data_IF_837109267634
#
_entry.id   IF_837109267634
#
_cell.length_a   1.000
_cell.length_b   1.000
_cell.length_c   1.000
_cell.angle_alpha   90.00
_cell.angle_beta   90.00
_cell.angle_gamma   90.00
#
_symmetry.space_group_name_H-M   'P 1'
#
loop_
_entity.id
_entity.type
_entity.pdbx_description
1 polymer ?
#
# COMPACT_ATOMS: atom_id res chain seq x y z
N UNK A 1 9.48 -3.50 -11.21
CA UNK A 1 9.35 -1.95 -11.14
C UNK A 1 8.40 -1.61 -12.47
N UNK A 2 8.20 -2.32 -13.72
CA UNK A 2 7.28 -2.05 -14.26
C UNK A 2 5.97 -2.26 -14.10
N UNK A 3 5.57 -3.37 -13.49
CA UNK A 3 4.43 -4.35 -13.01
C UNK A 3 3.68 -3.11 -12.10
N UNK A 4 4.36 -3.11 -11.19
CA UNK A 4 4.20 -1.24 -9.79
C UNK A 4 4.04 -0.35 -10.73
N UNK A 5 4.66 0.31 -11.36
CA UNK A 5 4.30 1.58 -12.27
C UNK A 5 3.03 1.51 -12.79
N UNK A 6 3.04 0.83 -13.52
CA UNK A 6 1.32 -0.13 -14.52
C UNK A 6 0.06 0.11 -13.36
N UNK A 7 0.10 -0.64 -12.58
CA UNK A 7 -0.68 -0.53 -11.70
C UNK A 7 -1.10 0.52 -10.79
N UNK A 8 0.22 0.90 -10.39
CA UNK A 8 -0.26 2.44 -9.49
C UNK A 8 -0.29 4.04 -10.54
N UNK A 9 -0.14 3.80 -12.06
CA UNK A 9 -0.60 4.67 -12.54
C UNK A 9 -2.08 4.80 -12.77
N UNK A 10 -2.85 2.70 -13.33
CA UNK A 10 -3.94 2.75 -12.82
C UNK A 10 -4.77 3.57 -11.78
N UNK A 11 -4.12 2.96 -10.30
CA UNK A 11 -4.24 3.21 -9.30
C UNK A 11 -4.71 5.05 -8.89
N UNK A 12 -3.80 5.94 -10.06
CA UNK A 12 -4.38 7.23 -9.82
C UNK A 12 -5.35 7.66 -10.44
N UNK A 13 -6.32 7.18 -10.68
CA UNK A 13 -7.60 7.47 -11.73
C UNK A 13 -8.55 7.57 -10.01
N UNK A 14 -9.31 8.30 -9.31
CA UNK A 14 -9.45 9.06 -8.89
C UNK A 14 -11.14 8.19 -8.41
N UNK A 15 -11.58 8.46 -9.46
CA UNK A 15 -13.15 7.88 -10.00
C UNK A 15 -13.06 6.20 -9.62
N UNK A 16 -11.96 5.53 -9.64
CA UNK A 16 -11.99 4.01 -8.98
C UNK A 16 -11.48 3.98 -8.10
N UNK A 17 -10.89 4.41 -7.34
CA UNK A 17 -9.71 4.66 -5.83
C UNK A 17 -11.22 3.71 -5.24
N UNK A 18 -10.57 2.83 -4.53
CA UNK A 18 -10.80 1.85 -3.33
C UNK A 18 -12.41 1.04 -3.99
N UNK A 19 -12.11 0.53 -5.54
CA UNK A 19 -13.19 -0.41 -5.50
C UNK A 19 -12.99 -1.21 -6.52
N UNK A 20 -13.48 -2.38 -5.73
CA UNK A 20 -12.95 -3.80 -5.75
C UNK A 20 -12.49 -4.62 -7.41
N UNK A 21 -11.86 -5.10 -7.58
CA UNK A 21 -11.17 -5.58 -8.85
C UNK A 21 -11.20 -4.16 -10.11
N UNK A 22 -11.31 -2.97 -9.67
CA UNK A 22 -11.33 -2.31 -10.98
C UNK A 22 -9.77 -1.03 -10.20
N UNK A 23 -9.70 -0.77 -9.32
CA UNK A 23 -8.79 -0.46 -8.59
C UNK A 23 -7.47 -1.07 -8.16
N UNK A 24 -6.06 -1.56 -8.75
CA UNK A 24 -5.89 -2.48 -8.70
C UNK A 24 -4.57 -2.49 -7.30
N UNK A 25 -5.11 -1.33 -6.47
CA UNK A 25 -4.78 -1.34 -5.11
C UNK A 25 -5.73 -1.68 -4.19
N UNK A 26 -6.98 -1.56 -4.38
CA UNK A 26 -8.39 -1.75 -3.71
C UNK A 26 -8.22 -2.51 -2.54
N UNK A 27 -8.34 -2.69 -0.98
CA UNK A 27 -8.27 -3.80 -0.33
C UNK A 27 -9.71 -3.99 0.25
N UNK A 28 -10.50 -3.47 -0.59
CA UNK A 28 -12.02 -3.96 -0.33
C UNK A 28 -12.43 -4.89 -0.81
N UNK A 29 -13.56 -5.37 -0.62
CA UNK A 29 -14.42 -6.82 -1.48
C UNK A 29 -15.47 -6.39 -1.65
N UNK A 30 -15.94 -6.83 -2.82
CA UNK A 30 -17.73 -6.94 -3.17
C UNK A 30 -18.34 -7.74 -2.56
N UNK A 31 -19.68 -7.29 -2.70
CA UNK A 31 -20.64 -8.02 -2.51
C UNK A 31 -20.72 -9.62 -2.62
N UNK A 32 -20.41 -10.14 -4.13
CA UNK A 32 -20.12 -11.50 -4.50
C UNK A 32 -19.04 -12.50 -4.09
N UNK A 33 -17.84 -11.37 -3.64
CA UNK A 33 -16.52 -11.46 -3.16
C UNK A 33 -16.47 -12.22 -1.88
N UNK A 34 -17.40 -11.22 -0.65
CA UNK A 34 -17.68 -11.40 0.40
C UNK A 34 -18.27 -12.53 0.78
N UNK A 35 -19.41 -12.62 -0.19
CA UNK A 35 -20.47 -13.86 -0.18
C UNK A 35 -19.89 -14.83 0.06
N UNK A 36 -19.11 -14.96 -1.12
CA UNK A 36 -18.18 -16.53 -1.76
C UNK A 36 -17.09 -17.02 -0.31
N UNK A 37 -16.65 -15.89 0.11
CA UNK A 37 -15.25 -16.21 1.12
C UNK A 37 -15.90 -16.73 1.94
N UNK A 38 -15.23 -18.27 2.36
CA UNK A 38 -14.74 -18.68 3.69
C UNK A 38 -14.81 -17.82 5.31
N UNK A 39 -15.10 -18.60 5.95
CA UNK A 39 -14.75 -17.76 7.42
C UNK A 39 -13.43 -17.89 7.23
N UNK A 40 -12.53 -18.31 7.01
CA UNK A 40 -11.49 -18.03 7.47
C UNK A 40 -10.33 -16.78 6.43
N UNK A 41 -11.63 -16.93 5.14
CA UNK A 41 -10.94 -15.65 4.60
C UNK A 41 -11.43 -14.23 4.48
N UNK A 42 -12.82 -14.59 5.05
CA UNK A 42 -12.98 -13.34 6.34
C UNK A 42 -12.48 -13.20 7.41
N UNK A 43 -12.07 -13.59 7.80
CA UNK A 43 -10.94 -13.51 9.20
C UNK A 43 -9.62 -12.79 8.73
N UNK A 44 -9.16 -13.69 7.85
CA UNK A 44 -8.00 -12.75 7.29
C UNK A 44 -7.84 -11.16 6.63
N UNK A 45 -9.13 -11.09 6.05
CA UNK A 45 -9.41 -10.13 5.23
C UNK A 45 -9.80 -9.48 6.83
N UNK A 46 -10.50 -9.21 8.15
CA UNK A 46 -10.93 -8.91 9.04
C UNK A 46 -9.14 -8.30 9.74
N UNK A 47 -8.20 -9.58 10.02
CA UNK A 47 -7.00 -9.17 10.51
C UNK A 47 -6.54 -7.94 9.62
N UNK A 48 -6.34 -7.80 8.28
CA UNK A 48 -5.62 -7.42 7.51
C UNK A 48 -6.36 -5.45 7.69
N UNK A 49 -6.96 -5.56 8.48
CA UNK A 49 -7.64 -4.19 8.16
C UNK A 49 -7.61 -3.47 9.62
N UNK A 50 -6.82 -4.29 10.63
CA UNK A 50 -5.88 -3.87 11.45
C UNK A 50 -4.52 -3.72 11.10
N UNK A 51 -3.61 -2.69 12.36
CA UNK A 51 -2.21 -1.89 11.50
C UNK A 51 -1.23 -3.10 12.12
N UNK A 52 -1.47 -4.49 13.27
CA UNK A 52 -0.56 -5.56 13.57
C UNK A 52 -1.04 -6.38 12.24
N UNK A 53 -2.41 -6.86 11.94
CA UNK A 53 -2.71 -7.76 10.87
C UNK A 53 -1.55 -7.51 9.39
N UNK A 54 -2.23 -6.29 8.91
CA UNK A 54 -1.12 -5.74 7.78
C UNK A 54 0.36 -6.04 7.74
N UNK A 55 0.67 -5.70 9.43
CA UNK A 55 2.27 -5.58 9.02
C UNK A 55 2.58 -7.15 8.99
N UNK A 56 2.28 -7.87 9.41
CA UNK A 56 2.16 -9.50 9.49
C UNK A 56 1.59 -10.18 8.44
N UNK A 57 0.34 -10.17 7.82
CA UNK A 57 0.19 -10.93 6.73
C UNK A 57 0.38 -10.11 5.20
N UNK A 58 0.64 -8.49 5.03
CA UNK A 58 0.27 -7.83 4.21
C UNK A 58 1.68 -8.52 2.93
N UNK A 59 2.77 -8.54 3.10
CA UNK A 59 3.56 -9.09 2.38
C UNK A 59 3.54 -10.78 1.99
N UNK A 60 3.17 -11.52 3.01
CA UNK A 60 3.13 -12.53 1.99
C UNK A 60 1.91 -12.85 1.10
N UNK A 61 0.53 -12.32 1.52
CA UNK A 61 -0.54 -11.96 0.83
C UNK A 61 -0.59 -11.15 -0.33
N UNK A 62 0.33 -10.33 -0.32
CA UNK A 62 0.84 -9.57 -1.89
C UNK A 62 1.58 -10.41 -2.81
N UNK A 63 2.55 -11.18 -2.22
CA UNK A 63 3.45 -11.90 -3.46
C UNK A 63 2.65 -13.00 -3.32
N UNK A 64 1.93 -14.02 -2.63
CA UNK A 64 0.96 -14.84 -2.66
C UNK A 64 0.05 -14.34 -4.35
N UNK A 65 -0.55 -13.30 -3.97
CA UNK A 65 -1.31 -12.17 -5.48
C UNK A 65 -0.29 -12.26 -6.59
N UNK A 66 0.72 -11.49 -6.51
CA UNK A 66 1.20 -11.54 -7.79
C UNK A 66 1.99 -12.44 -7.90
N UNK A 67 2.69 -13.34 -7.66
CA UNK A 67 2.80 -14.75 -7.77
C UNK A 67 1.78 -15.36 -8.56
N UNK A 68 0.43 -16.03 -8.48
CA UNK A 68 -0.95 -16.36 -9.13
C UNK A 68 -1.11 -15.19 -10.01
N UNK A 69 -1.19 -14.23 -10.39
CA UNK A 69 -1.18 -12.82 -11.07
C UNK A 69 -0.23 -12.64 -12.57
N UNK A 70 1.06 -13.28 -12.14
CA UNK A 70 1.87 -13.10 -13.06
C UNK A 70 2.12 -14.71 -13.35
N UNK A 71 2.25 -15.77 -12.55
CA UNK A 71 2.35 -17.12 -13.22
C UNK A 71 0.83 -17.34 -14.77
N UNK A 72 -0.22 -16.45 -14.78
CA UNK A 72 -1.24 -16.61 -15.79
C UNK A 72 -0.65 -15.87 -16.97
N UNK A 73 0.21 -14.62 -16.70
CA UNK A 73 0.64 -13.85 -18.18
C UNK A 73 2.16 -14.19 -17.98
N UNK A 74 2.96 -14.85 -17.87
CA UNK A 74 4.44 -15.62 -18.05
C UNK A 74 4.74 -16.31 -19.14
N UNK A 75 3.87 -16.68 -20.12
CA UNK A 75 3.72 -16.21 -21.80
C UNK A 75 4.42 -14.63 -22.13
N UNK A 76 3.88 -13.59 -21.84
CA UNK A 76 3.81 -12.44 -22.14
C UNK A 76 5.02 -12.30 -21.50
N UNK A 77 5.20 -12.08 -20.42
CA UNK A 77 5.85 -11.13 -19.52
C UNK A 77 7.12 -11.83 -19.04
N UNK A 78 7.86 -12.91 -19.38
CA UNK A 78 8.50 -13.57 -19.17
C UNK A 78 10.05 -13.31 -19.27
N UNK A 79 10.67 -12.59 -20.30
CA UNK A 79 11.77 -11.68 -20.65
C UNK A 79 12.06 -10.80 -19.15
N UNK A 80 11.03 -9.95 -18.60
CA UNK A 80 10.91 -9.13 -17.88
C UNK A 80 11.34 -9.37 -16.23
N UNK A 81 10.79 -11.31 -16.25
CA UNK A 81 10.98 -12.24 -14.97
C UNK A 81 12.33 -12.95 -15.00
N UNK A 82 13.06 -12.90 -15.88
CA UNK A 82 13.87 -13.03 -16.46
C UNK A 82 15.02 -12.14 -15.81
N UNK A 83 15.24 -10.98 -16.22
CA UNK A 83 15.97 -9.93 -16.40
C UNK A 83 15.66 -10.16 -14.47
N UNK A 84 14.70 -9.62 -13.95
CA UNK A 84 14.53 -9.41 -12.55
C UNK A 84 15.14 -10.71 -11.51
N UNK A 85 15.05 -12.01 -12.30
CA UNK A 85 15.48 -12.85 -11.31
C UNK A 85 16.82 -12.98 -11.54
N UNK A 86 17.76 -12.67 -12.66
CA UNK A 86 19.09 -12.38 -12.90
C UNK A 86 20.07 -10.87 -12.08
N UNK A 87 19.34 -10.19 -12.30
CA UNK A 87 19.08 -8.59 -10.75
C UNK A 87 19.44 -9.38 -9.50
N UNK A 88 18.24 -9.78 -9.19
CA UNK A 88 17.80 -10.62 -7.56
C UNK A 88 19.15 -11.80 -7.45
N UNK A 89 19.65 -12.72 -8.18
CA UNK A 89 20.41 -13.52 -7.99
C UNK A 89 21.99 -13.36 -7.88
N UNK A 90 22.35 -11.90 -8.80
CA UNK A 90 23.38 -11.20 -8.31
C UNK A 90 23.49 -10.67 -7.43
N UNK A 91 22.76 -9.89 -6.62
CA UNK A 91 22.08 -9.05 -5.82
C UNK A 91 22.30 -10.05 -4.28
N UNK A 92 21.82 -10.90 -4.63
CA UNK A 92 21.86 -12.26 -3.38
C UNK A 92 23.06 -13.17 -3.48
N UNK A 93 23.71 -13.05 -4.29
CA UNK A 93 25.23 -13.46 -4.41
C UNK A 93 26.01 -12.39 -4.10
N UNK A 94 25.79 -11.07 -4.29
CA UNK A 94 26.47 -9.85 -3.78
C UNK A 94 26.72 -10.20 -2.21
N UNK A 95 25.41 -9.98 -1.82
CA UNK A 95 24.93 -10.61 0.21
C UNK A 95 25.58 -11.52 0.19
N UNK A 96 25.76 -12.55 -0.19
CA UNK A 96 26.15 -13.91 0.68
C UNK A 96 27.63 -13.84 0.52
N UNK A 97 28.62 -13.03 -0.14
CA UNK A 97 30.10 -13.24 -0.68
C UNK A 97 30.63 -11.68 -0.26
N UNK A 98 30.05 -10.85 0.24
CA UNK A 98 30.49 -9.14 0.89
C UNK A 98 29.94 -8.65 2.40
N UNK A 99 29.31 -9.76 2.37
CA UNK A 99 28.30 -8.76 3.91
C UNK A 99 28.29 -10.09 4.79
N UNK A 100 28.39 -9.77 6.06
CA UNK A 100 28.00 -10.79 7.38
C UNK A 100 26.36 -11.41 7.51
N UNK A 101 25.93 -11.17 6.87
CA UNK A 101 24.79 -11.45 6.52
C UNK A 101 24.82 -12.88 5.93
N UNK A 102 23.97 -13.72 5.89
CA UNK A 102 23.29 -14.67 5.04
C UNK A 102 22.09 -14.37 4.48
N UNK A 103 22.06 -15.09 3.20
CA UNK A 103 21.05 -14.92 2.18
C UNK A 103 19.56 -14.72 2.88
N UNK A 104 19.42 -15.86 3.88
CA UNK A 104 17.94 -15.84 4.65
C UNK A 104 17.98 -15.12 5.83
N UNK A 105 19.22 -14.71 6.72
CA UNK A 105 18.81 -13.32 7.11
C UNK A 105 18.67 -11.77 6.58
N UNK A 106 19.23 -11.97 5.66
CA UNK A 106 18.50 -10.58 4.83
C UNK A 106 17.34 -11.03 4.24
N UNK A 107 16.95 -11.88 3.94
CA UNK A 107 15.37 -12.35 3.60
C UNK A 107 14.44 -11.57 4.61
N UNK A 108 14.99 -12.56 5.65
CA UNK A 108 13.57 -12.52 6.88
C UNK A 108 13.93 -11.32 7.45
N UNK A 109 15.18 -10.82 7.69
CA UNK A 109 15.32 -9.36 8.54
C UNK A 109 15.32 -8.22 7.95
N UNK A 110 15.69 -8.26 6.56
CA UNK A 110 15.40 -6.65 6.02
C UNK A 110 14.54 -6.46 4.96
N UNK A 111 14.53 -7.72 3.80
CA UNK A 111 13.68 -7.65 3.12
C UNK A 111 11.79 -7.69 3.50
N UNK A 112 11.77 -8.83 4.51
CA UNK A 112 10.38 -9.22 5.39
C UNK A 112 9.89 -7.80 5.66
N UNK A 113 10.30 -7.37 6.67
CA UNK A 113 10.48 -6.78 7.51
C UNK A 113 10.10 -4.93 6.31
N UNK A 114 10.66 -4.79 5.60
CA UNK A 114 10.64 -3.60 4.64
C UNK A 114 9.52 -3.79 3.89
N UNK A 115 9.25 -4.62 3.41
CA UNK A 115 7.79 -4.84 2.84
C UNK A 115 6.47 -4.97 3.92
N UNK A 116 6.74 -5.33 5.06
CA UNK A 116 5.64 -5.01 6.34
C UNK A 116 5.44 -3.49 6.48
N UNK A 117 6.84 -3.23 6.32
CA UNK A 117 6.75 -1.27 6.75
C UNK A 117 5.72 -0.42 5.51
N UNK A 118 6.42 -1.32 4.28
CA UNK A 118 5.74 -0.81 2.93
C UNK A 118 4.13 -0.64 3.08
N UNK A 119 3.25 -1.50 3.51
CA UNK A 119 2.34 -2.36 4.19
C UNK A 119 1.60 -1.38 4.82
N UNK A 120 1.94 -1.15 6.15
CA UNK A 120 1.78 0.08 6.81
C UNK A 120 1.85 1.64 6.71
N UNK A 121 2.52 1.77 5.36
CA UNK A 121 2.77 3.28 4.99
C UNK A 121 1.41 3.24 4.19
N UNK A 122 0.86 1.78 3.69
CA UNK A 122 -0.64 2.21 2.64
C UNK A 122 -1.87 1.88 3.45
N UNK A 123 -1.51 1.55 4.66
CA UNK A 123 -2.42 1.18 5.67
C UNK A 123 -4.26 1.85 5.08
N UNK A 124 -3.94 3.10 5.26
CA UNK A 124 -5.31 3.82 5.64
C UNK A 124 -4.64 5.50 4.49
N UNK A 125 -4.53 4.73 3.16
CA UNK A 125 -4.46 5.66 2.32
C UNK A 125 -5.22 6.01 1.41
N UNK A 126 -6.64 5.28 1.45
CA UNK A 126 -7.83 5.42 0.50
C UNK A 126 -9.07 4.67 1.33
N UNK A 127 -10.06 5.65 1.69
CA UNK A 127 -11.39 5.24 2.26
C UNK A 127 -12.70 5.24 0.65
N UNK A 128 -13.34 3.86 0.94
CA UNK A 128 -14.69 4.34 0.03
C UNK A 128 -15.42 5.54 0.67
N UNK A 129 -16.10 6.38 -0.61
CA UNK A 129 -16.75 7.77 -0.25
C UNK A 129 -16.88 8.03 -1.84
N UNK A 130 -18.17 8.64 -1.31
CA UNK A 130 -19.38 8.92 -2.98
C UNK A 130 -18.67 9.87 -3.70
N UNK A 131 -17.92 10.68 -3.17
CA UNK A 131 -17.17 11.77 -3.69
C UNK A 131 -15.55 11.64 -3.98
N UNK A 132 -14.77 11.48 -5.28
CA UNK A 132 -13.65 10.96 -5.22
C UNK A 132 -12.58 11.36 -4.59
N UNK A 133 -13.13 12.96 -4.63
CA UNK A 133 -11.70 13.72 -4.02
C UNK A 133 -11.75 13.35 -2.37
N UNK A 134 -12.64 13.22 -1.49
CA UNK A 134 -12.74 12.45 -0.21
C UNK A 134 -12.09 11.21 -0.19
N UNK A 135 -11.75 10.27 -0.77
CA UNK A 135 -11.18 8.71 -0.72
C UNK A 135 -10.08 8.88 -0.29
N UNK A 136 -9.16 10.25 -0.47
CA UNK A 136 -7.47 10.17 -0.43
C UNK A 136 -7.48 10.74 0.72
N UNK A 137 -6.38 10.33 1.68
CA UNK A 137 -5.87 10.87 2.93
C UNK A 137 -4.93 11.76 3.22
N UNK A 138 -5.06 12.85 4.04
CA UNK A 138 -4.01 13.46 4.45
C UNK A 138 -3.74 12.96 6.17
N UNK A 139 -1.98 12.01 5.74
CA UNK A 139 -1.90 12.01 7.44
C UNK A 139 -0.50 13.25 7.17
N UNK A 140 -0.92 13.86 8.71
CA UNK A 140 0.11 14.63 9.22
C UNK A 140 0.89 13.52 10.23
N UNK A 141 1.82 13.14 9.61
CA UNK A 141 3.05 12.41 10.50
C UNK A 141 4.10 13.13 10.99
N UNK A 142 4.83 12.50 11.85
CA UNK A 142 5.88 13.05 12.17
C UNK A 142 7.55 12.80 11.74
N UNK A 143 8.07 13.59 11.88
CA UNK A 143 9.58 13.69 10.95
C UNK A 143 10.04 12.40 10.87
N UNK A 144 9.89 11.00 11.72
CA UNK A 144 10.91 9.73 11.28
C UNK A 144 9.65 8.93 10.29
N UNK A 145 8.71 9.39 10.33
CA UNK A 145 7.29 8.74 9.14
C UNK A 145 7.43 8.81 8.12
N UNK A 146 8.03 10.46 7.95
CA UNK A 146 7.73 11.36 6.51
C UNK A 146 8.96 10.94 5.82
N UNK A 147 9.90 10.80 6.44
CA UNK A 147 11.77 10.24 5.56
C UNK A 147 11.89 8.89 5.57
N UNK A 148 10.94 8.48 6.44
CA UNK A 148 11.01 6.69 6.04
C UNK A 148 9.98 6.93 4.43
N UNK A 149 8.84 7.40 4.57
CA UNK A 149 7.49 7.28 3.42
C UNK A 149 7.97 8.25 2.46
N UNK A 150 8.83 8.71 2.28
CA UNK A 150 9.39 10.44 1.57
C UNK A 150 8.05 10.60 1.41
N UNK A 151 7.48 11.27 2.61
CA UNK A 151 6.54 12.53 2.62
C UNK A 151 5.17 11.79 1.92
N UNK A 152 4.91 10.97 1.06
CA UNK A 152 3.60 9.98 0.54
C UNK A 152 2.58 9.72 1.52
N UNK A 153 3.23 9.84 2.75
CA UNK A 153 1.70 10.62 4.24
C UNK A 153 0.34 11.84 3.37
N UNK A 154 1.27 12.22 3.10
CA UNK A 154 0.46 13.23 2.34
C UNK A 154 0.09 13.45 0.58
N UNK A 155 -0.97 12.15 1.18
CA UNK A 155 -1.08 11.35 -0.27
C UNK A 155 -1.84 11.78 -1.06
N UNK A 156 -2.98 12.71 -0.52
CA UNK A 156 -3.89 13.47 -1.56
C UNK A 156 -3.06 14.65 -2.14
N UNK A 157 -2.06 15.47 -1.77
CA UNK A 157 -1.31 15.89 -2.54
C UNK A 157 -0.55 15.07 -3.52
N UNK A 158 -0.37 14.35 -2.97
CA UNK A 158 0.79 12.85 -4.00
C UNK A 158 -0.36 12.63 -5.35
N UNK A 159 -2.17 12.42 -4.85
CA UNK A 159 -2.51 12.14 -6.04
C UNK A 159 -2.73 13.36 -7.35
N UNK A 160 -3.20 14.53 -6.64
CA UNK A 160 -3.70 15.62 -7.16
C UNK A 160 -2.47 16.13 -8.58
N UNK A 161 -0.97 15.64 -7.57
CA UNK A 161 0.47 16.65 -7.89
C UNK A 161 0.98 15.11 -8.29
N UNK A 162 1.02 14.11 -8.84
CA UNK A 162 1.98 13.16 -9.11
C UNK A 162 3.25 13.36 -9.87
N UNK A 163 3.13 14.57 -10.40
CA UNK A 163 4.73 14.56 -10.61
C UNK A 163 5.37 15.17 -9.71
N UNK A 164 4.92 16.33 -8.76
CA UNK A 164 5.62 16.49 -7.83
C UNK A 164 7.11 15.84 -6.81
N UNK A 165 8.07 16.18 -7.29
CA UNK A 165 8.76 15.63 -6.12
C UNK A 165 8.42 15.57 -4.29
N UNK A 166 8.69 14.36 -4.10
CA UNK A 166 7.99 14.00 -2.60
C UNK A 166 8.57 15.04 -1.72
N UNK A 167 10.04 15.62 -1.68
CA UNK A 167 10.34 16.47 -1.46
C UNK A 167 10.01 17.78 -0.95
N UNK A 168 9.04 18.46 -2.14
CA UNK A 168 8.29 19.31 -2.29
C UNK A 168 6.84 18.98 -1.72
N UNK A 169 6.43 18.27 -1.60
CA UNK A 169 4.91 17.96 -1.20
C UNK A 169 4.12 18.45 0.29
N UNK A 170 5.26 18.69 1.25
CA UNK A 170 5.15 19.12 2.72
C UNK A 170 5.29 20.88 2.97
N UNK A 171 5.78 21.59 1.34
CA UNK A 171 5.76 22.47 1.01
C UNK A 171 4.40 23.03 0.16
N UNK A 172 4.17 22.15 -0.84
CA UNK A 172 2.59 22.19 -0.96
C UNK A 172 1.53 22.34 0.07
N UNK A 173 1.63 21.19 0.69
CA UNK A 173 0.72 21.49 1.48
C UNK A 173 0.41 22.22 2.58
N UNK A 174 1.48 22.66 3.37
CA UNK A 174 1.72 23.55 3.92
C UNK A 174 1.11 25.23 3.72
N UNK A 175 1.32 25.52 2.51
CA UNK A 175 0.83 26.65 1.97
C UNK A 175 -0.51 26.54 2.19
N UNK A 176 -1.05 25.55 1.77
CA UNK A 176 -2.64 25.30 1.58
C UNK A 176 -3.55 24.40 2.31
N UNK A 177 -2.75 24.25 3.62
CA UNK A 177 -3.36 23.27 4.52
C UNK A 177 -4.92 23.13 4.50
N UNK A 178 -5.44 24.17 4.51
CA UNK A 178 -7.02 24.41 4.80
C UNK A 178 -8.14 23.71 3.76
N UNK A 179 -7.54 24.14 2.85
CA UNK A 179 -7.86 24.01 1.22
C UNK A 179 -7.84 22.70 1.14
N UNK A 180 -6.58 21.81 1.14
CA UNK A 180 -6.54 20.26 1.04
C UNK A 180 -6.74 19.52 2.01
N UNK A 181 -7.37 19.98 3.48
CA UNK A 181 -8.42 19.89 4.63
C UNK A 181 -9.38 19.65 3.99
N UNK A 182 -10.16 20.40 3.57
CA UNK A 182 -11.51 20.84 2.96
C UNK A 182 -11.72 20.07 1.86
N UNK A 183 -10.62 19.95 1.04
CA UNK A 183 -10.67 18.76 -0.36
C UNK A 183 -10.80 17.32 0.18
N UNK A 184 -10.00 17.44 1.11
CA UNK A 184 -9.89 15.78 1.45
C UNK A 184 -11.49 15.06 2.00
N UNK A 185 -12.72 16.40 2.71
CA UNK A 185 -13.67 16.03 3.04
C UNK A 185 -13.42 16.02 4.76
N UNK A 186 -11.98 16.36 5.57
CA UNK A 186 -11.72 16.29 6.70
C UNK A 186 -10.98 14.66 6.51
N UNK A 187 -10.74 14.06 5.72
CA UNK A 187 -10.32 12.76 5.83
C UNK A 187 -8.58 13.07 6.41
N UNK A 188 -8.46 13.65 7.52
CA UNK A 188 -7.38 14.11 8.12
C UNK A 188 -6.81 12.77 9.27
N UNK A 189 -5.34 12.15 9.09
CA UNK A 189 -5.32 11.73 9.90
C UNK A 189 -3.62 12.54 11.06
N UNK A 190 -3.27 12.09 12.39
CA UNK A 190 -2.58 12.99 13.42
C UNK A 190 -1.25 12.01 13.51
N UNK A 191 -0.89 11.37 12.22
CA UNK A 191 0.65 10.32 12.27
C UNK A 191 -0.12 8.94 12.04
N UNK A 192 0.85 8.21 11.98
CA UNK A 192 0.77 6.79 12.23
C UNK A 192 0.91 6.11 13.75
N UNK A 193 1.29 7.30 14.93
CA UNK A 193 1.10 6.35 15.75
C UNK A 193 -0.46 6.53 16.61
N UNK A 194 -1.40 7.53 15.96
CA UNK A 194 -3.10 7.64 15.96
C UNK A 194 -3.77 5.94 15.12
N UNK A 195 -3.15 5.87 14.67
CA UNK A 195 -3.83 4.51 13.28
C UNK A 195 -2.92 3.05 14.34
N UNK A 196 -1.98 3.40 14.91
CA UNK A 196 -1.47 2.22 15.36
C UNK A 196 -2.07 2.41 16.98
N UNK A 197 -2.22 3.10 17.89
CA UNK A 197 -2.88 3.45 19.17
C UNK A 197 -4.31 2.82 18.76
N UNK A 198 -4.88 3.38 17.73
CA UNK A 198 -6.24 3.28 17.59
C UNK A 198 -6.66 1.82 17.05
N UNK A 199 -6.01 1.56 16.08
CA UNK A 199 -6.05 0.50 14.91
C UNK A 199 -5.47 -1.00 15.31
N UNK A 200 -4.02 -0.71 16.13
CA UNK A 200 -3.32 -2.07 16.23
C UNK A 200 -3.58 -3.20 16.11
N UNK A 201 -5.01 -3.62 16.79
CA UNK A 201 -5.84 -4.93 16.62
C UNK A 201 -7.03 -4.51 16.61
N UNK A 202 -7.49 -3.23 16.65
CA UNK A 202 -8.87 -3.19 16.07
C UNK A 202 -9.21 -2.97 14.55
N UNK A 203 -9.85 -3.36 13.72
CA UNK A 203 -9.93 -3.03 12.25
C UNK A 203 -10.42 -1.60 12.28
N UNK A 204 -9.87 -1.07 10.84
CA UNK A 204 -10.03 0.22 10.87
C UNK A 204 -11.81 0.67 10.40
N UNK A 205 -12.16 -0.42 9.42
CA UNK A 205 -13.45 0.04 8.69
C UNK A 205 -13.59 -1.82 8.19
N UNK A 206 -14.46 -2.09 7.38
CA UNK A 206 -15.38 -3.39 7.22
C UNK A 206 -14.30 -3.77 6.07
N UNK A 207 -13.81 -4.86 5.59
CA UNK A 207 -13.15 -5.29 4.82
C UNK A 207 -14.23 -5.42 3.14
N UNK A 208 -15.40 -5.17 3.39
CA UNK A 208 -16.62 -5.43 2.35
C UNK A 208 -16.70 -3.99 1.77
N UNK A 209 -16.82 -3.65 0.88
CA UNK A 209 -16.85 -2.16 -0.24
C UNK A 209 -18.38 -1.70 0.27
N UNK A 210 -18.63 -0.31 1.13
CA UNK A 210 -20.00 -0.22 1.04
C UNK A 210 -20.90 0.06 -0.10
N UNK A 211 -20.40 0.38 -1.26
CA UNK A 211 -20.74 0.86 -2.52
C UNK A 211 -20.68 -0.26 -3.83
N UNK A 212 -20.02 -1.37 -3.65
CA UNK A 212 -19.70 -2.26 -4.73
C UNK A 212 -20.37 -3.40 -4.66
#
# INVERSE_FOLDING_TARGET
YTLYRDSHLLHHNDEDLTLPGIDPESRYLNQQQWDTSSLFERGVHWLTKTVLGRFLLAAPLAIGRLSRHEYRRLPQVWPMWLAHSAVTVLMLGFIANYSALSVWHYLLLVSVPALSLASIRSYYEHRPHLQPEQRTVLNEASWPWTWLFLNNNLHLVHHDLPKLPWYLLPTVYRARREQWVARSGGFLVQGYGQLISRHGVKAIDSPRHPFA
#
